data_IF_915114897572
#
_entry.id   IF_915114897572
#
_cell.length_a   1.000
_cell.length_b   1.000
_cell.length_c   1.000
_cell.angle_alpha   90.00
_cell.angle_beta   90.00
_cell.angle_gamma   90.00
#
_symmetry.space_group_name_H-M   'P 1'
#
loop_
_entity.id
_entity.type
_entity.pdbx_description
1 polymer ?
#
# COMPACT_ATOMS: atom_id res chain seq x y z
N UNK A 1 0.54 6.20 9.65
CA UNK A 1 -0.10 7.56 8.65
C UNK A 1 -0.11 8.91 9.70
N UNK A 2 -0.08 8.69 10.85
CA UNK A 2 -0.13 9.91 11.96
C UNK A 2 1.30 10.81 11.99
N UNK A 3 2.46 10.49 11.60
CA UNK A 3 3.99 11.73 11.59
C UNK A 3 3.69 12.23 10.26
N UNK A 4 2.66 12.39 9.13
CA UNK A 4 2.38 12.54 7.71
C UNK A 4 1.80 14.14 8.10
N UNK A 5 0.05 13.46 8.43
CA UNK A 5 -0.66 14.34 9.09
C UNK A 5 -0.10 16.04 10.24
N UNK A 6 0.10 15.19 11.35
CA UNK A 6 0.65 15.83 12.14
C UNK A 6 1.88 16.76 11.68
N UNK A 7 2.89 16.77 10.65
CA UNK A 7 3.93 16.99 10.10
C UNK A 7 3.20 18.85 9.18
N UNK A 8 2.09 18.42 8.41
CA UNK A 8 1.85 19.34 7.12
C UNK A 8 0.23 19.74 7.65
N UNK A 9 -0.49 19.30 8.87
CA UNK A 9 -1.54 20.14 8.72
C UNK A 9 -1.87 20.32 9.80
N UNK A 10 -0.71 19.84 11.38
CA UNK A 10 -0.96 20.07 12.33
C UNK A 10 -2.34 18.92 13.14
N UNK A 11 -2.67 18.15 12.71
CA UNK A 11 -3.70 16.89 12.80
C UNK A 11 -3.07 15.27 13.14
N UNK A 12 -4.46 15.24 13.88
CA UNK A 12 -4.14 13.95 14.44
C UNK A 12 -5.18 13.08 13.77
N UNK A 13 -5.07 11.82 13.33
CA UNK A 13 -6.39 11.22 12.33
C UNK A 13 -6.65 9.97 13.33
N UNK A 14 -8.06 10.13 13.57
CA UNK A 14 -8.44 9.06 14.19
C UNK A 14 -8.30 8.26 13.61
N UNK A 15 -8.32 6.78 14.27
CA UNK A 15 -8.15 4.69 14.32
C UNK A 15 -9.07 4.73 12.92
N UNK A 16 -10.19 5.36 13.00
CA UNK A 16 -11.40 4.72 11.93
C UNK A 16 -11.39 5.27 10.63
N UNK A 17 -10.41 6.73 10.53
CA UNK A 17 -10.37 7.08 9.09
C UNK A 17 -8.88 6.15 8.66
N UNK A 18 -8.02 6.43 9.84
CA UNK A 18 -6.54 5.22 9.35
C UNK A 18 -7.52 3.91 8.69
N UNK A 19 -7.54 3.15 9.06
CA UNK A 19 -8.83 2.16 8.55
C UNK A 19 -9.27 2.15 7.12
N UNK A 20 -10.17 3.35 6.80
CA UNK A 20 -10.59 3.98 5.36
C UNK A 20 -9.29 4.16 4.71
N UNK A 21 -8.09 4.23 5.11
CA UNK A 21 -7.01 4.71 4.08
C UNK A 21 -6.13 3.46 3.87
N UNK A 22 -6.33 2.19 4.40
CA UNK A 22 -6.20 0.88 3.94
C UNK A 22 -6.67 0.25 2.88
N UNK A 23 -5.68 -0.36 1.80
CA UNK A 23 -6.05 -1.01 0.27
C UNK A 23 -6.51 -0.10 -0.68
N UNK A 24 -6.72 1.21 -0.24
CA UNK A 24 -6.43 2.13 -1.46
C UNK A 24 -5.67 2.69 -1.99
N UNK A 25 -5.66 3.27 -3.12
CA UNK A 25 -4.46 3.95 -3.58
C UNK A 25 -3.84 4.94 -2.91
N UNK A 26 -2.44 5.46 -2.91
CA UNK A 26 -2.05 6.69 -2.25
C UNK A 26 -2.54 7.86 -2.63
N UNK A 27 -3.17 8.23 -3.38
CA UNK A 27 -3.63 9.66 -4.32
C UNK A 27 -5.28 9.43 -3.32
N UNK A 28 -5.79 8.56 -3.52
CA UNK A 28 -7.57 8.62 -2.73
C UNK A 28 -6.85 8.53 -1.26
N UNK A 29 -6.06 8.07 -0.86
CA UNK A 29 -5.61 7.78 0.64
C UNK A 29 -4.98 9.38 1.14
N UNK A 30 -4.73 10.01 0.07
CA UNK A 30 -4.28 11.66 0.62
C UNK A 30 -5.93 12.44 0.30
N UNK A 31 -6.60 12.05 -0.30
CA UNK A 31 -7.80 12.86 -0.53
C UNK A 31 -8.79 12.73 0.58
N UNK A 32 -8.64 11.20 1.09
CA UNK A 32 -9.68 10.95 2.21
C UNK A 32 -8.68 11.72 3.29
N UNK A 33 -7.77 11.99 3.66
CA UNK A 33 -7.24 12.80 4.81
C UNK A 33 -7.99 14.06 4.66
N UNK A 34 -7.91 14.78 3.48
CA UNK A 34 -7.99 15.99 3.27
C UNK A 34 -9.11 16.52 2.93
N UNK A 35 -9.56 15.41 2.49
CA UNK A 35 -11.24 15.91 2.84
C UNK A 35 -12.01 15.71 4.37
N UNK A 36 -11.34 15.19 4.98
CA UNK A 36 -12.00 15.30 6.68
C UNK A 36 -11.13 15.69 7.11
N UNK A 37 -9.79 16.51 7.08
CA UNK A 37 -9.62 17.76 7.42
C UNK A 37 -10.38 19.21 6.80
N UNK A 38 -11.44 19.30 5.76
CA UNK A 38 -11.55 19.67 5.14
C UNK A 38 -10.72 21.18 4.87
N UNK A 39 -9.32 20.49 3.79
CA UNK A 39 -8.24 21.12 3.45
C UNK A 39 -8.43 20.84 1.95
N UNK A 40 -8.37 22.20 1.34
CA UNK A 40 -7.94 22.10 -0.12
C UNK A 40 -7.10 22.51 0.02
N UNK A 41 -6.19 21.82 -1.37
CA UNK A 41 -4.77 21.89 -1.81
C UNK A 41 -4.95 22.61 -3.21
N UNK A 42 -3.39 22.95 -3.96
CA UNK A 42 -3.65 23.47 -5.49
C UNK A 42 -3.12 21.41 -6.12
N UNK A 43 -3.10 21.04 -7.33
CA UNK A 43 -3.32 20.04 -7.74
C UNK A 43 -1.78 19.72 -7.80
N UNK A 44 -0.62 21.08 -7.98
CA UNK A 44 0.62 20.92 -7.60
C UNK A 44 1.31 20.38 -6.48
N UNK A 45 0.91 21.23 -4.97
CA UNK A 45 0.79 20.50 -3.89
C UNK A 45 0.53 19.54 -3.67
N UNK A 46 -0.81 18.68 -3.75
CA UNK A 46 -1.25 17.63 -3.87
C UNK A 46 -0.14 16.44 -4.26
N UNK A 47 0.42 16.41 -5.34
CA UNK A 47 1.20 15.96 -6.07
C UNK A 47 2.33 16.10 -5.38
N UNK A 48 3.21 17.07 -5.17
CA UNK A 48 4.52 17.25 -4.28
C UNK A 48 3.58 16.18 -2.80
N UNK A 49 2.85 16.55 -2.02
CA UNK A 49 2.38 15.99 -0.89
C UNK A 49 2.13 14.17 -1.54
N UNK A 50 2.14 14.02 -1.99
CA UNK A 50 1.54 12.57 -2.34
C UNK A 50 2.89 11.64 -2.63
N UNK A 51 3.76 12.64 -3.20
CA UNK A 51 5.48 12.11 -3.47
C UNK A 51 6.21 11.86 -1.92
N UNK A 52 6.06 13.19 -1.63
CA UNK A 52 6.58 13.13 -0.38
C UNK A 52 6.10 11.82 0.84
N UNK A 53 5.05 11.73 0.70
CA UNK A 53 4.67 10.62 1.34
C UNK A 53 4.93 9.67 0.91
N UNK A 54 4.96 8.88 -0.33
CA UNK A 54 5.33 8.08 -1.17
C UNK A 54 7.06 7.37 -0.01
N UNK A 55 7.75 8.90 -0.80
CA UNK A 55 9.50 8.53 -0.32
C UNK A 55 9.62 8.05 1.49
N UNK A 56 8.85 8.25 2.38
CA UNK A 56 8.64 8.40 3.74
C UNK A 56 8.54 6.97 3.62
N UNK A 57 7.05 6.78 2.94
CA UNK A 57 7.23 5.22 3.22
C UNK A 57 8.00 4.38 2.91
N UNK A 58 8.16 4.07 1.31
CA UNK A 58 9.49 3.44 0.80
C UNK A 58 10.69 3.56 1.74
N UNK A 59 11.48 4.38 2.14
CA UNK A 59 12.44 4.88 3.02
C UNK A 59 11.83 4.00 4.78
N UNK A 60 10.57 3.60 4.48
CA UNK A 60 10.16 2.46 5.97
C UNK A 60 10.14 1.56 5.70
N UNK A 61 10.39 1.05 4.10
CA UNK A 61 10.46 -0.48 4.03
C UNK A 61 11.68 -0.49 3.74
N UNK A 62 12.99 0.30 3.93
CA UNK A 62 13.88 -0.26 4.02
C UNK A 62 14.45 -1.55 5.31
N UNK A 63 13.24 -1.08 6.13
CA UNK A 63 13.25 -1.41 8.00
C UNK A 63 12.85 -3.31 7.73
N UNK A 64 12.59 -3.57 6.87
CA UNK A 64 11.48 -4.57 6.31
C UNK A 64 12.56 -6.16 6.03
N UNK A 65 11.90 -7.02 6.15
CA UNK A 65 12.71 -8.10 6.57
C UNK A 65 11.54 -9.09 6.56
N UNK A 66 12.49 -10.62 5.75
CA UNK A 66 11.99 -11.61 5.76
C UNK A 66 11.00 -12.52 7.63
N UNK A 67 11.71 -11.61 8.50
CA UNK A 67 10.83 -11.19 9.95
C UNK A 67 9.59 -10.73 10.15
N UNK A 68 9.29 -10.04 8.94
CA UNK A 68 8.32 -9.15 8.95
C UNK A 68 7.32 -10.03 8.34
N UNK A 69 7.38 -11.17 7.54
CA UNK A 69 6.55 -11.99 7.34
C UNK A 69 5.36 -12.30 8.56
N UNK A 70 4.10 -12.39 8.03
CA UNK A 70 3.12 -12.75 9.10
C UNK A 70 3.46 -14.03 9.36
N UNK A 71 2.65 -14.62 10.85
CA UNK A 71 2.96 -15.79 10.93
C UNK A 71 1.95 -16.86 10.01
N UNK A 72 2.30 -17.82 9.53
CA UNK A 72 1.84 -18.54 8.63
C UNK A 72 1.90 -18.67 7.38
N UNK A 73 2.24 -17.13 6.73
CA UNK A 73 2.14 -17.16 5.77
C UNK A 73 3.06 -17.88 4.23
N UNK A 74 3.97 -18.07 4.85
CA UNK A 74 5.26 -18.85 4.55
C UNK A 74 4.77 -20.26 4.20
N UNK A 75 4.47 -20.88 5.35
CA UNK A 75 3.90 -22.31 5.07
C UNK A 75 2.80 -22.76 4.45
N UNK A 76 2.17 -21.32 4.21
CA UNK A 76 0.59 -21.36 3.46
C UNK A 76 1.17 -21.42 1.79
N UNK A 77 2.18 -20.42 1.29
CA UNK A 77 2.59 -19.93 0.22
C UNK A 77 3.58 -21.22 0.16
N UNK A 78 4.20 -22.24 0.56
CA UNK A 78 4.88 -23.43 0.32
C UNK A 78 3.82 -24.60 0.10
N UNK A 79 2.49 -24.61 1.08
CA UNK A 79 1.79 -25.55 0.42
C UNK A 79 1.03 -24.99 -0.76
N UNK A 80 1.08 -24.43 -1.51
CA UNK A 80 0.21 -23.86 -2.40
C UNK A 80 1.12 -24.24 -3.42
N UNK A 81 2.66 -24.15 -3.55
CA UNK A 81 3.34 -24.45 -4.37
C UNK A 81 3.39 -26.12 -4.47
N UNK A 82 4.08 -26.69 -3.38
CA UNK A 82 3.58 -28.22 -3.51
C UNK A 82 2.13 -28.92 -3.76
N UNK A 83 1.30 -28.04 -4.28
CA UNK A 83 -0.33 -28.75 -4.72
C UNK A 83 -0.22 -28.00 -6.62
N UNK A 84 0.72 -27.33 -6.85
CA UNK A 84 0.83 -26.82 -7.86
C UNK A 84 -0.69 -25.42 -8.23
N UNK A 85 -0.97 -24.51 -7.44
CA UNK A 85 -1.88 -24.08 -7.14
C UNK A 85 -1.08 -22.50 -7.62
N UNK A 86 -1.32 -21.67 -8.01
CA UNK A 86 -0.91 -20.18 -8.91
C UNK A 86 -1.24 -19.71 -7.68
N UNK A 87 0.04 -18.36 -7.29
CA UNK A 87 -0.08 -17.49 -6.31
C UNK A 87 -0.02 -15.89 -7.12
N UNK A 88 -0.87 -15.29 -6.82
CA UNK A 88 -0.93 -13.79 -7.81
C UNK A 88 -1.14 -12.78 -6.63
N UNK A 89 -0.56 -11.58 -6.38
CA UNK A 89 -0.34 -10.41 -5.68
C UNK A 89 -1.30 -9.40 -6.15
N UNK A 90 -2.78 -9.17 -5.76
CA UNK A 90 -3.92 -8.03 -6.15
C UNK A 90 -3.73 -6.67 -5.13
N UNK A 91 -2.08 -6.39 -5.40
CA UNK A 91 -2.18 -4.87 -4.69
C UNK A 91 -2.98 -3.88 -5.11
N UNK A 92 -2.95 -2.64 -4.16
CA UNK A 92 -3.43 -1.30 -4.85
C UNK A 92 -2.31 -0.62 -4.78
N UNK A 93 -1.26 -1.15 -4.09
CA UNK A 93 -0.16 -0.34 -3.76
C UNK A 93 0.76 -0.43 -5.32
N UNK A 94 1.41 0.53 -5.66
CA UNK A 94 2.59 0.53 -6.71
C UNK A 94 3.56 -0.06 -5.59
N UNK A 95 4.47 -0.46 -4.71
CA UNK A 95 5.40 -0.68 -4.20
C UNK A 95 5.26 -2.36 -3.26
N UNK A 96 4.02 -2.84 -4.26
CA UNK A 96 3.96 -4.35 -3.80
C UNK A 96 4.88 -5.41 -4.04
N UNK A 97 5.09 -5.44 -5.43
CA UNK A 97 6.75 -5.90 -6.08
C UNK A 97 8.32 -5.44 -4.92
N UNK A 98 8.11 -4.19 -4.50
CA UNK A 98 9.38 -3.84 -3.75
C UNK A 98 9.23 -4.52 -2.08
N UNK A 99 8.30 -4.44 -1.81
CA UNK A 99 7.39 -5.50 -0.21
C UNK A 99 7.98 -6.87 -0.53
N UNK A 100 7.70 -7.42 -1.48
CA UNK A 100 7.96 -8.98 -2.07
C UNK A 100 9.50 -9.32 -1.70
N UNK A 101 10.27 -8.23 -2.82
CA UNK A 101 11.81 -8.61 -2.59
C UNK A 101 12.39 -8.42 -1.08
N UNK A 102 11.78 -7.36 -0.41
CA UNK A 102 12.40 -7.47 0.71
C UNK A 102 12.08 -8.42 2.23
N UNK A 103 10.76 -8.86 2.01
CA UNK A 103 10.45 -10.02 2.19
C UNK A 103 10.96 -11.70 2.23
N UNK A 104 11.68 -11.16 0.84
CA UNK A 104 12.26 -12.66 -0.16
C UNK A 104 11.09 -13.63 -0.27
N UNK A 105 9.71 -12.67 -0.76
CA UNK A 105 8.63 -13.71 -1.05
C UNK A 105 8.17 -13.61 -2.93
N UNK A 106 9.22 -13.15 -3.59
CA UNK A 106 8.95 -12.85 -5.18
C UNK A 106 8.36 -14.04 -5.93
N UNK A 107 9.56 -15.01 -5.82
CA UNK A 107 9.36 -16.39 -6.19
C UNK A 107 8.33 -17.10 -5.87
N UNK A 108 7.47 -16.85 -4.62
CA UNK A 108 6.43 -17.41 -4.96
C UNK A 108 5.01 -17.28 -5.47
N UNK A 109 5.33 -15.96 -5.94
CA UNK A 109 4.09 -15.36 -6.48
C UNK A 109 4.37 -15.23 -8.32
N UNK A 110 3.21 -16.18 -8.90
CA UNK A 110 3.52 -16.43 -10.37
C UNK A 110 3.15 -15.01 -11.23
N UNK A 111 2.22 -14.37 -10.27
CA UNK A 111 1.90 -13.04 -11.41
C UNK A 111 1.57 -11.95 -9.95
N UNK A 112 2.16 -10.71 -10.42
CA UNK A 112 2.14 -9.55 -9.77
C UNK A 112 0.96 -8.71 -10.30
N UNK A 113 -0.11 -8.38 -10.30
CA UNK A 113 -0.99 -7.13 -10.81
C UNK A 113 -0.45 -5.72 -10.90
N UNK A 114 -0.80 -5.44 -11.42
CA UNK A 114 0.47 -3.96 -11.92
C UNK A 114 -1.39 -2.96 -11.71
N UNK A 115 -1.50 -2.11 -10.87
CA UNK A 115 -2.25 -0.95 -10.42
C UNK A 115 -2.20 0.26 -11.03
N UNK A 116 -1.14 0.57 -11.73
CA UNK A 116 -1.21 1.58 -13.07
C UNK A 116 -2.13 1.56 -14.31
N UNK A 117 -2.22 -0.19 -13.85
CA UNK A 117 -3.06 -0.39 -15.92
C UNK A 117 -4.48 -0.84 -15.55
N UNK A 118 -5.27 -0.48 -14.06
CA UNK A 118 -6.41 -1.35 -13.79
C UNK A 118 -6.96 0.29 -13.89
N UNK A 119 -8.32 0.18 -14.32
CA UNK A 119 -8.80 1.39 -14.86
C UNK A 119 -9.76 1.54 -13.47
N UNK A 120 -10.67 0.59 -12.50
CA UNK A 120 -10.91 1.24 -11.41
C UNK A 120 -10.04 0.69 -10.17
N UNK A 121 -9.41 1.42 -9.09
CA UNK A 121 -9.47 1.02 -8.00
C UNK A 121 -10.08 0.61 -7.16
N UNK A 122 -9.60 -0.39 -5.78
CA UNK A 122 -10.72 -1.28 -4.68
C UNK A 122 -11.38 0.22 -4.38
N UNK A 123 -12.28 -0.48 -4.20
CA UNK A 123 -13.64 -1.47 -3.82
C UNK A 123 -13.82 -1.94 -4.99
N UNK A 124 -13.33 -1.14 -6.26
CA UNK A 124 -13.86 -2.50 -7.70
C UNK A 124 -13.38 -3.25 -7.42
N UNK A 125 -13.71 -4.70 -8.69
CA UNK A 125 -12.77 -5.88 -8.45
C UNK A 125 -11.78 -5.97 -10.02
N UNK A 126 -11.54 -4.77 -10.43
CA UNK A 126 -10.79 -4.93 -11.88
C UNK A 126 -9.40 -5.65 -11.50
N UNK A 127 -8.48 -5.54 -10.02
CA UNK A 127 -7.50 -5.80 -9.71
C UNK A 127 -7.18 -7.30 -9.60
N UNK A 128 -8.48 -8.22 -9.33
CA UNK A 128 -8.56 -9.23 -8.75
C UNK A 128 -8.55 -10.31 -10.06
#
# INVERSE_FOLDING_TARGET
MAPFSKKHFNAELPDKLEEKTKGVSREDSLHIILDFLGIQVSQEKFTALAAEKNQAYVKALDALSEKDILPGIKDLLDDFKKHDIKISLASASKNGPLILEKLGLTDYFDAIADPAKVTAGKPAPDIF
#
